data_IF_465656826051
#
_entry.id   IF_465656826051
#
_cell.length_a   1.000
_cell.length_b   1.000
_cell.length_c   1.000
_cell.angle_alpha   90.00
_cell.angle_beta   90.00
_cell.angle_gamma   90.00
#
_symmetry.space_group_name_H-M   'P 1'
#
loop_
_entity.id
_entity.type
_entity.pdbx_description
1 polymer ?
#
# COMPACT_ATOMS: atom_id res chain seq x y z
N UNK A 1 -11.93 29.41 -0.90
CA UNK A 1 -12.03 28.55 1.06
C UNK A 1 -10.93 27.95 1.05
N UNK A 2 -9.78 28.48 2.01
CA UNK A 2 -8.93 26.76 2.37
C UNK A 2 -9.06 26.27 3.63
N UNK A 3 -9.79 25.07 3.77
CA UNK A 3 -9.20 24.34 4.87
C UNK A 3 -8.15 23.71 5.15
N UNK A 4 -7.76 24.13 6.44
CA UNK A 4 -6.03 23.51 7.21
C UNK A 4 -5.92 22.71 7.35
N UNK A 5 -5.00 22.10 7.16
CA UNK A 5 -4.84 20.51 6.75
C UNK A 5 -4.96 20.40 8.91
N UNK A 6 -4.71 20.88 9.40
CA UNK A 6 -5.60 20.33 11.37
C UNK A 6 -6.74 20.11 11.48
N UNK A 7 -7.34 20.36 10.35
CA UNK A 7 -9.28 20.42 10.48
C UNK A 7 -9.39 19.05 9.28
N UNK A 8 -8.62 18.78 8.28
CA UNK A 8 -8.47 17.45 7.56
C UNK A 8 -7.69 16.16 8.60
N UNK A 9 -7.25 16.82 9.20
CA UNK A 9 -6.37 15.45 10.43
C UNK A 9 -7.86 14.62 11.20
N UNK A 10 -8.81 15.56 11.39
CA UNK A 10 -9.86 15.76 12.33
C UNK A 10 -10.79 14.67 12.10
N UNK A 11 -10.86 14.57 10.34
CA UNK A 11 -12.08 14.05 9.78
C UNK A 11 -11.86 12.59 9.89
N UNK A 12 -13.22 11.58 10.23
CA UNK A 12 -13.04 10.46 10.45
C UNK A 12 -13.04 9.88 8.98
N UNK A 13 -12.68 8.58 8.67
CA UNK A 13 -13.00 7.94 7.51
C UNK A 13 -14.57 7.25 7.56
N UNK A 14 -15.07 7.71 5.85
CA UNK A 14 -16.43 7.44 5.80
C UNK A 14 -16.69 8.77 4.69
N UNK A 15 -17.87 8.38 4.82
CA UNK A 15 -18.85 9.68 3.98
C UNK A 15 -18.83 10.82 4.90
N UNK A 16 -18.51 11.75 4.44
CA UNK A 16 -18.15 13.32 4.55
C UNK A 16 -19.62 13.94 3.63
N UNK A 17 -20.02 15.58 4.07
CA UNK A 17 -20.21 16.44 3.18
C UNK A 17 -20.14 17.82 3.78
N UNK A 18 -19.77 18.70 2.92
CA UNK A 18 -19.44 19.99 2.83
C UNK A 18 -21.25 20.55 2.28
N UNK A 19 -21.30 21.68 3.33
CA UNK A 19 -22.44 22.42 2.67
C UNK A 19 -21.55 23.93 2.54
N UNK A 20 -22.43 24.44 1.47
CA UNK A 20 -22.20 25.93 1.31
C UNK A 20 -23.75 26.79 1.33
N UNK A 21 -23.73 27.89 1.72
CA UNK A 21 -24.52 28.89 1.62
C UNK A 21 -24.68 30.34 1.48
N UNK A 22 -25.66 31.06 0.61
CA UNK A 22 -25.70 32.10 0.64
C UNK A 22 -27.06 32.74 0.36
N UNK A 23 -27.23 34.20 1.18
CA UNK A 23 -28.27 34.99 1.34
C UNK A 23 -28.24 36.23 0.07
N UNK A 24 -29.31 36.61 -0.88
CA UNK A 24 -29.14 37.81 -1.54
C UNK A 24 -29.71 38.72 -0.41
N UNK A 25 -29.41 40.00 -0.74
CA UNK A 25 -29.93 41.33 -0.28
C UNK A 25 -31.20 41.52 0.17
N UNK A 26 -32.31 40.98 -0.35
CA UNK A 26 -33.40 40.51 -0.78
C UNK A 26 -34.38 39.31 0.84
N UNK A 27 -33.46 38.84 1.40
CA UNK A 27 -33.74 37.88 2.29
C UNK A 27 -34.12 36.30 2.09
N UNK A 28 -33.63 35.88 0.28
CA UNK A 28 -33.96 34.55 -0.63
C UNK A 28 -32.22 33.86 -0.06
N UNK A 29 -31.70 32.35 0.35
CA UNK A 29 -31.35 32.02 0.51
C UNK A 29 -30.82 30.90 -0.89
N UNK A 30 -29.87 30.63 -0.71
CA UNK A 30 -29.50 29.54 -1.62
C UNK A 30 -28.45 28.41 -1.06
N UNK A 31 -28.34 27.45 -1.28
CA UNK A 31 -27.59 26.26 -0.46
C UNK A 31 -26.92 25.34 -1.31
N UNK A 32 -25.89 24.76 -1.33
CA UNK A 32 -25.03 23.61 -1.70
C UNK A 32 -24.66 22.59 -1.34
N UNK A 33 -24.68 21.48 -1.48
CA UNK A 33 -23.84 20.15 -0.54
C UNK A 33 -23.07 19.86 -1.56
N UNK A 34 -22.04 19.19 -1.75
CA UNK A 34 -21.70 18.23 -1.78
C UNK A 34 -20.83 16.79 -0.68
N UNK A 35 -21.36 15.44 -1.56
CA UNK A 35 -20.64 14.72 -0.76
C UNK A 35 -19.12 14.22 -1.06
N UNK A 36 -18.90 13.88 -0.22
CA UNK A 36 -17.14 13.17 -0.42
C UNK A 36 -16.88 12.01 0.46
N UNK A 37 -15.68 11.08 0.43
CA UNK A 37 -15.38 10.22 1.16
C UNK A 37 -13.79 10.58 1.54
N UNK A 38 -13.77 10.30 2.99
CA UNK A 38 -12.47 10.56 4.01
C UNK A 38 -11.80 8.98 3.71
N UNK A 39 -11.05 8.56 3.63
CA UNK A 39 -10.28 7.73 3.79
C UNK A 39 -8.64 8.15 3.67
N UNK A 40 -7.87 7.92 5.53
CA UNK A 40 -6.90 8.42 5.74
C UNK A 40 -6.03 7.01 6.58
N UNK A 41 -6.85 6.08 6.48
CA UNK A 41 -6.26 4.38 7.16
C UNK A 41 -5.21 4.05 5.94
N UNK A 42 -3.80 3.80 6.46
CA UNK A 42 -3.36 2.99 5.83
C UNK A 42 -3.52 1.54 5.75
N UNK A 43 -3.42 1.26 5.05
CA UNK A 43 -3.38 -0.61 3.94
C UNK A 43 -2.35 -0.95 5.17
N UNK A 44 -2.77 -2.56 5.70
CA UNK A 44 -1.57 -3.24 6.19
C UNK A 44 -0.89 -4.50 5.18
N UNK A 45 0.18 -4.79 5.77
CA UNK A 45 1.13 -5.42 5.02
C UNK A 45 1.50 -6.63 5.73
N UNK A 46 1.64 -7.46 4.60
CA UNK A 46 2.96 -8.53 5.56
C UNK A 46 3.47 -9.06 4.46
N UNK A 47 4.90 -10.12 4.95
CA UNK A 47 5.45 -10.72 3.66
C UNK A 47 5.46 -11.99 5.06
N UNK A 48 5.56 -13.08 4.12
CA UNK A 48 5.74 -14.81 4.92
C UNK A 48 6.72 -14.76 4.95
N UNK A 49 6.93 -15.97 5.61
CA UNK A 49 8.38 -17.07 5.19
C UNK A 49 8.49 -17.06 3.95
N UNK A 50 10.26 -16.48 3.75
CA UNK A 50 10.87 -16.72 3.01
C UNK A 50 12.11 -18.07 2.17
N UNK A 51 11.52 -18.86 1.21
CA UNK A 51 12.19 -19.90 0.69
C UNK A 51 11.99 -21.07 1.90
N UNK A 52 10.72 -20.74 2.38
CA UNK A 52 10.33 -22.00 3.62
C UNK A 52 10.86 -21.86 5.21
N UNK A 53 11.93 -21.50 5.02
CA UNK A 53 12.96 -21.17 5.99
C UNK A 53 13.79 -19.85 6.87
N UNK A 54 13.17 -18.70 5.74
CA UNK A 54 14.00 -17.84 5.52
C UNK A 54 15.95 -17.93 5.69
N UNK A 55 15.88 -18.86 4.97
CA UNK A 55 17.56 -19.36 4.63
C UNK A 55 17.56 -19.35 3.32
N UNK A 56 17.72 -18.52 2.10
CA UNK A 56 18.13 -19.25 0.75
C UNK A 56 19.46 -20.10 0.68
N UNK A 57 19.43 -21.03 0.04
CA UNK A 57 20.39 -21.71 -0.32
C UNK A 57 20.53 -22.05 -1.47
N UNK A 58 21.74 -22.93 -1.59
CA UNK A 58 22.49 -22.55 -3.36
C UNK A 58 21.63 -23.64 -4.48
N UNK A 59 20.42 -24.03 -4.18
CA UNK A 59 19.45 -25.33 -4.40
C UNK A 59 18.65 -24.15 -4.74
N UNK A 60 18.29 -23.86 -3.80
CA UNK A 60 17.03 -22.45 -4.05
C UNK A 60 17.49 -21.18 -4.75
N UNK A 61 18.77 -20.21 -4.54
CA UNK A 61 19.16 -19.72 -5.28
C UNK A 61 19.33 -19.93 -7.11
N UNK A 62 19.11 -21.24 -7.17
CA UNK A 62 19.16 -21.54 -8.59
C UNK A 62 17.93 -21.55 -9.18
N UNK A 63 16.84 -21.75 -8.50
CA UNK A 63 15.22 -21.46 -9.39
C UNK A 63 14.64 -20.21 -8.99
N UNK A 64 13.83 -19.72 -9.70
CA UNK A 64 12.98 -18.55 -8.90
C UNK A 64 12.60 -18.45 -7.73
N UNK A 65 12.51 -17.32 -7.06
CA UNK A 65 12.44 -17.33 -5.48
C UNK A 65 11.10 -16.50 -4.97
N UNK A 66 9.61 -16.93 -4.54
CA UNK A 66 8.52 -16.45 -4.62
C UNK A 66 8.69 -15.87 -3.32
N UNK A 67 8.59 -14.56 -3.06
CA UNK A 67 8.24 -13.90 -2.12
C UNK A 67 6.67 -13.66 -2.44
N UNK A 68 5.87 -13.26 -1.34
CA UNK A 68 4.81 -13.48 -0.70
C UNK A 68 3.93 -13.19 0.43
N UNK A 69 2.63 -12.36 0.68
CA UNK A 69 2.13 -12.18 1.46
C UNK A 69 0.56 -11.45 1.84
N UNK A 70 0.17 -10.64 2.47
CA UNK A 70 -1.40 -10.18 2.38
C UNK A 70 -1.06 -8.91 2.60
N UNK A 71 -2.09 -8.16 2.24
CA UNK A 71 -2.71 -6.76 2.30
C UNK A 71 -4.18 -6.54 2.27
N UNK A 72 -4.29 -5.56 3.12
CA UNK A 72 -5.39 -4.93 2.94
C UNK A 72 -5.65 -4.24 2.53
N UNK A 73 -4.63 -3.78 1.51
CA UNK A 73 -5.13 -2.81 0.19
C UNK A 73 -6.47 -3.74 -0.94
N UNK A 74 -6.81 -2.77 -1.41
CA UNK A 74 -8.33 -3.36 -2.91
C UNK A 74 -7.35 -4.04 -3.73
N UNK A 75 -8.26 -5.04 -4.08
CA UNK A 75 -7.67 -5.62 -5.14
C UNK A 75 -7.03 -4.78 -6.43
N UNK A 76 -5.68 -5.09 -6.90
CA UNK A 76 -5.32 -4.75 -8.24
C UNK A 76 -4.56 -3.23 -7.69
N UNK A 77 -4.20 -3.34 -6.23
CA UNK A 77 -3.07 -2.62 -5.88
C UNK A 77 -1.77 -3.20 -6.25
N UNK A 78 -0.46 -2.61 -6.64
CA UNK A 78 0.42 -2.65 -6.92
C UNK A 78 1.16 -2.65 -5.86
N UNK A 79 1.79 -4.01 -5.23
CA UNK A 79 2.96 -4.37 -4.14
C UNK A 79 4.09 -4.24 -5.25
N UNK A 80 5.45 -3.41 -4.36
CA UNK A 80 6.44 -3.35 -4.48
C UNK A 80 7.49 -3.47 -3.54
N UNK A 81 8.24 -4.90 -4.06
CA UNK A 81 9.29 -5.54 -3.03
C UNK A 81 10.43 -5.11 -3.66
N UNK A 82 11.50 -4.42 -2.81
CA UNK A 82 13.21 -4.41 -2.63
C UNK A 82 13.80 -5.33 -2.01
N UNK A 83 14.61 -5.55 -2.56
CA UNK A 83 15.80 -6.43 -2.55
C UNK A 83 17.01 -6.51 -2.81
N UNK A 84 17.80 -6.45 -1.94
CA UNK A 84 19.13 -5.69 -2.54
C UNK A 84 19.48 -4.35 -3.65
N UNK A 85 18.89 -3.75 -3.36
CA UNK A 85 18.24 -2.37 -4.54
C UNK A 85 17.84 -2.84 -5.93
N UNK A 86 17.00 -3.93 -6.11
CA UNK A 86 16.13 -4.20 -7.09
C UNK A 86 15.13 -4.24 -6.76
N UNK A 87 14.10 -3.78 -7.69
CA UNK A 87 12.44 -4.37 -7.11
C UNK A 87 11.91 -4.73 -7.58
N UNK A 88 10.95 -5.12 -7.21
CA UNK A 88 9.87 -6.37 -7.89
C UNK A 88 8.55 -5.74 -7.66
N UNK A 89 7.15 -5.81 -8.17
CA UNK A 89 6.12 -5.77 -8.35
C UNK A 89 4.76 -6.93 -8.69
N UNK A 90 4.20 -6.79 -8.01
CA UNK A 90 2.87 -7.70 -7.90
C UNK A 90 2.05 -7.02 -7.48
N UNK A 91 0.41 -7.54 -7.30
CA UNK A 91 -0.67 -6.84 -7.33
C UNK A 91 -1.24 -7.85 -6.24
N UNK A 92 -2.34 -6.95 -5.33
CA UNK A 92 -3.45 -7.35 -4.34
C UNK A 92 -4.29 -8.25 -5.22
N UNK A 93 -4.40 -9.12 -4.72
CA UNK A 93 -5.56 -10.78 -5.16
C UNK A 93 -6.87 -10.29 -4.54
N UNK A 94 -8.02 -11.10 -5.20
CA UNK A 94 -9.17 -10.45 -4.83
C UNK A 94 -9.45 -11.29 -3.08
N UNK A 95 -8.27 -12.32 -2.73
CA UNK A 95 -8.18 -12.90 -1.47
C UNK A 95 -7.07 -11.76 -0.52
N UNK A 96 -6.50 -10.53 -0.81
CA UNK A 96 -6.02 -10.05 -0.16
C UNK A 96 -4.54 -10.90 -0.29
N UNK A 97 -4.46 -11.74 -0.71
CA UNK A 97 -2.88 -12.47 -1.17
C UNK A 97 -1.87 -11.27 -2.45
N UNK A 98 -0.74 -11.87 -2.13
CA UNK A 98 0.25 -11.11 -3.46
C UNK A 98 1.25 -11.88 -3.24
N UNK A 99 1.86 -11.74 -4.29
CA UNK A 99 3.54 -12.76 -4.46
C UNK A 99 4.41 -11.23 -5.35
N UNK A 100 5.00 -11.69 -5.48
CA UNK A 100 6.20 -11.72 -6.91
C UNK A 100 7.30 -12.01 -6.90
N UNK A 101 7.71 -12.37 -8.10
CA UNK A 101 8.62 -13.47 -8.34
C UNK A 101 10.09 -13.00 -8.27
N UNK A 102 11.52 -13.44 -8.12
CA UNK A 102 12.87 -12.77 -8.14
C UNK A 102 13.02 -14.01 -8.89
N UNK A 103 14.02 -13.59 -9.96
CA UNK A 103 14.98 -14.49 -10.54
C UNK A 103 15.83 -15.34 -10.50
N UNK A 104 16.61 -16.16 -10.74
CA UNK A 104 17.84 -16.63 -10.09
C UNK A 104 18.77 -16.12 -10.09
N UNK A 105 18.99 -15.02 -11.63
CA UNK A 105 20.06 -14.23 -12.21
C UNK A 105 20.24 -13.16 -10.64
N UNK A 106 18.80 -12.65 -9.68
CA UNK A 106 19.25 -11.75 -8.91
C UNK A 106 19.67 -12.51 -7.41
N UNK A 107 19.13 -13.54 -7.41
CA UNK A 107 19.54 -14.46 -6.54
C UNK A 107 20.76 -14.57 -6.31
N UNK A 108 21.52 -14.99 -7.25
CA UNK A 108 22.97 -15.64 -7.66
C UNK A 108 23.73 -14.36 -7.63
N UNK A 109 23.12 -12.91 -7.43
CA UNK A 109 24.53 -11.87 -7.06
C UNK A 109 24.55 -12.00 -5.64
N UNK A 110 23.54 -12.38 -4.74
CA UNK A 110 23.44 -12.36 -3.33
C UNK A 110 24.90 -12.98 -2.62
N UNK A 111 25.52 -12.28 -2.18
CA UNK A 111 26.57 -12.66 -1.34
C UNK A 111 26.07 -13.48 -0.03
N UNK A 112 27.08 -14.58 1.07
CA UNK A 112 26.52 -14.77 1.89
C UNK A 112 26.29 -13.94 3.19
N UNK A 113 25.29 -13.72 3.54
CA UNK A 113 25.18 -12.06 4.11
C UNK A 113 23.44 -11.85 4.66
N UNK A 114 22.74 -11.21 5.82
CA UNK A 114 21.57 -10.93 5.73
C UNK A 114 20.91 -9.94 5.00
N UNK A 115 20.17 -10.07 4.36
CA UNK A 115 19.66 -9.42 3.49
C UNK A 115 17.57 -8.89 4.17
N UNK A 116 17.14 -7.64 3.92
CA UNK A 116 16.09 -6.94 4.31
C UNK A 116 15.21 -6.99 3.19
N UNK A 117 14.31 -7.46 2.95
CA UNK A 117 12.90 -7.61 1.69
C UNK A 117 12.23 -6.33 2.56
N UNK A 118 11.87 -5.29 1.64
CA UNK A 118 10.65 -4.60 2.19
C UNK A 118 9.95 -4.51 0.69
N UNK A 119 8.56 -4.56 1.44
CA UNK A 119 7.77 -4.55 0.33
C UNK A 119 6.43 -3.05 0.97
N UNK A 120 6.09 -2.59 0.32
CA UNK A 120 5.34 -1.00 -0.14
C UNK A 120 3.58 -1.22 -0.60
N UNK A 121 2.48 -0.79 -0.59
CA UNK A 121 1.87 -0.65 -1.37
C UNK A 121 0.94 0.50 -0.78
N UNK A 122 -0.05 1.11 -2.17
CA UNK A 122 -0.63 2.18 -1.46
C UNK A 122 -2.10 1.63 -1.85
N UNK A 123 -3.41 2.19 -1.44
CA UNK A 123 -4.87 2.13 -1.07
C UNK A 123 -5.00 2.96 -2.07
N UNK A 124 -6.13 2.97 -2.78
CA UNK A 124 -6.73 4.01 -3.94
C UNK A 124 -6.67 5.03 -3.35
N UNK A 125 -7.15 5.23 -2.03
CA UNK A 125 -6.91 6.59 -1.88
C UNK A 125 -5.63 7.62 -1.37
N UNK A 126 -4.36 6.44 -1.71
CA UNK A 126 -3.28 6.83 -1.92
C UNK A 126 -2.75 6.99 -0.62
N UNK A 127 -3.18 6.37 0.43
CA UNK A 127 -2.26 5.69 1.93
C UNK A 127 -0.91 4.68 1.58
N UNK A 128 -0.25 4.71 2.08
CA UNK A 128 1.21 4.02 1.89
C UNK A 128 0.85 3.09 3.08
N UNK A 129 1.27 1.51 2.78
CA UNK A 129 1.48 0.78 3.80
C UNK A 129 2.77 0.47 3.80
N UNK A 130 3.13 -0.31 4.03
CA UNK A 130 5.17 -0.71 4.31
C UNK A 130 5.02 -2.40 5.18
N UNK A 131 6.12 -3.04 4.88
CA UNK A 131 6.58 -4.23 5.77
C UNK A 131 7.88 -4.60 5.74
N UNK A 132 8.55 -4.80 6.17
CA UNK A 132 9.71 -5.45 5.91
C UNK A 132 9.95 -7.22 6.56
N UNK A 133 11.13 -7.64 5.82
CA UNK A 133 11.56 -9.10 6.67
C UNK A 133 12.83 -9.55 6.63
N UNK A 134 13.14 -9.98 7.62
CA UNK A 134 15.23 -10.20 7.63
C UNK A 134 14.91 -11.69 7.05
#
# INVERSE_FOLDING_TARGET
>A
MNVPAADLATLPDGAANVQASVSSASGNSASATHAYSVDASAPTLTINTIASDDILNATEAGSPLTISGTSTAETGQTVTVTLNGATYTGTVQADGSWSVSVPPSALGALSASNYTVSATVNDKAGNPGSASHN
#
